data_IF_498177595032
#
_entry.id   IF_498177595032
#
_cell.length_a   1.000
_cell.length_b   1.000
_cell.length_c   1.000
_cell.angle_alpha   90.00
_cell.angle_beta   90.00
_cell.angle_gamma   90.00
#
_symmetry.space_group_name_H-M   'P 1'
#
loop_
_entity.id
_entity.type
_entity.pdbx_description
1 polymer ?
#
# COMPACT_ATOMS: atom_id res chain seq x y z
N UNK A 1 46.39 -3.13 32.52
CA UNK A 1 46.18 -2.24 32.12
C UNK A 1 45.21 -2.72 30.88
N UNK A 2 43.76 -2.14 30.76
CA UNK A 2 42.68 -2.77 29.97
C UNK A 2 42.34 -1.55 29.45
N UNK A 3 42.21 -1.94 27.49
CA UNK A 3 41.50 -1.05 27.00
C UNK A 3 39.87 -0.76 26.84
N UNK A 4 39.81 0.06 26.57
CA UNK A 4 38.49 0.67 26.86
C UNK A 4 37.54 0.95 25.65
N UNK A 5 36.05 0.04 25.60
CA UNK A 5 35.62 -0.23 24.31
C UNK A 5 34.72 0.81 24.57
N UNK A 6 34.49 1.58 23.71
CA UNK A 6 33.68 2.82 23.26
C UNK A 6 31.99 1.88 22.38
N UNK A 7 31.13 2.15 23.86
CA UNK A 7 30.11 1.72 23.63
C UNK A 7 29.14 3.16 22.44
N UNK A 8 29.43 2.98 21.42
CA UNK A 8 28.26 3.98 20.47
C UNK A 8 27.08 3.67 20.63
N UNK A 9 26.30 4.53 21.65
CA UNK A 9 24.94 4.61 21.88
C UNK A 9 24.28 5.25 21.16
N UNK A 10 23.38 4.37 19.98
CA UNK A 10 22.38 4.90 19.18
C UNK A 10 21.72 5.84 19.98
N UNK A 11 21.11 7.28 19.91
CA UNK A 11 20.33 8.27 20.52
C UNK A 11 19.26 7.53 19.84
N UNK A 12 18.02 6.94 19.84
CA UNK A 12 16.65 7.06 19.50
C UNK A 12 16.58 8.67 19.49
N UNK A 13 15.85 9.15 18.33
CA UNK A 13 15.12 10.21 18.40
C UNK A 13 13.77 10.17 19.27
N UNK A 14 13.56 11.63 20.16
CA UNK A 14 12.34 11.49 20.91
C UNK A 14 11.34 11.95 19.87
N UNK A 15 10.23 11.07 19.66
CA UNK A 15 8.95 11.22 18.85
C UNK A 15 9.06 10.45 18.14
N UNK A 16 8.04 9.00 18.42
CA UNK A 16 7.89 8.00 17.38
C UNK A 16 6.97 8.18 16.14
N UNK A 17 7.53 8.87 15.26
CA UNK A 17 7.07 9.33 14.16
C UNK A 17 7.08 8.63 12.90
N UNK A 18 6.80 7.37 12.73
CA UNK A 18 6.95 6.81 11.28
C UNK A 18 6.87 7.39 10.28
N UNK A 19 8.49 7.50 9.85
CA UNK A 19 8.50 8.01 8.20
C UNK A 19 8.26 7.02 7.24
N UNK A 20 7.19 7.41 6.60
CA UNK A 20 6.33 7.03 5.34
C UNK A 20 7.37 6.83 4.47
N UNK A 21 8.05 5.77 4.59
CA UNK A 21 8.70 5.16 3.28
C UNK A 21 7.81 4.90 2.12
N UNK A 22 7.22 5.01 1.09
CA UNK A 22 6.78 4.21 0.54
C UNK A 22 7.56 3.76 -1.00
N UNK A 23 8.07 2.43 -0.62
CA UNK A 23 8.96 1.92 -1.33
C UNK A 23 8.98 2.16 -2.69
N UNK A 24 9.95 3.08 -3.47
CA UNK A 24 10.78 3.10 -4.37
C UNK A 24 12.29 2.80 -4.34
N UNK A 25 12.70 1.71 -5.14
CA UNK A 25 13.90 1.16 -5.46
C UNK A 25 14.42 2.44 -6.27
N UNK A 26 15.37 3.20 -6.00
CA UNK A 26 16.29 4.37 -6.18
C UNK A 26 17.00 3.18 -7.65
N UNK A 27 16.95 3.37 -8.70
CA UNK A 27 17.96 2.99 -9.62
C UNK A 27 19.39 3.18 -9.29
N UNK A 28 20.34 2.04 -8.85
CA UNK A 28 22.01 2.26 -8.65
C UNK A 28 22.03 3.17 -10.45
N UNK A 29 22.80 4.04 -10.61
CA UNK A 29 23.64 4.54 -11.67
C UNK A 29 24.90 3.23 -11.69
N UNK A 30 25.21 2.52 -12.82
CA UNK A 30 26.05 1.69 -13.36
C UNK A 30 26.61 1.97 -14.22
N UNK A 31 27.43 2.78 -14.64
CA UNK A 31 27.97 3.57 -15.69
C UNK A 31 28.74 2.02 -16.57
N UNK A 32 28.32 1.64 -17.71
CA UNK A 32 29.55 0.88 -18.07
C UNK A 32 29.82 1.57 -20.04
N UNK A 33 30.43 1.74 -20.39
CA UNK A 33 31.78 2.18 -21.52
C UNK A 33 31.07 1.24 -22.08
N UNK A 34 30.48 1.28 -23.71
CA UNK A 34 30.74 1.13 -25.07
C UNK A 34 30.73 -0.66 -25.63
N UNK A 35 30.91 -0.75 -26.74
CA UNK A 35 30.89 -0.19 -27.45
C UNK A 35 29.24 -0.73 -28.89
N UNK A 36 29.26 0.37 -29.62
CA UNK A 36 27.96 0.09 -30.92
C UNK A 36 28.22 -1.26 -31.83
N UNK A 37 26.91 -1.99 -32.24
CA UNK A 37 26.69 -2.66 -33.31
C UNK A 37 25.20 -2.76 -33.58
N UNK A 38 24.28 -2.29 -34.51
CA UNK A 38 22.95 -2.41 -34.73
C UNK A 38 22.71 -3.31 -35.08
N UNK A 39 21.42 -3.73 -34.54
CA UNK A 39 20.34 -4.27 -34.96
C UNK A 39 19.06 -3.96 -34.72
N UNK A 40 18.35 -3.21 -35.49
CA UNK A 40 16.61 -2.91 -35.29
C UNK A 40 15.85 -4.15 -35.26
N UNK A 41 15.37 -3.77 -34.20
CA UNK A 41 14.23 -4.89 -33.66
C UNK A 41 12.94 -4.16 -33.14
N UNK A 42 12.00 -4.52 -34.11
CA UNK A 42 11.06 -3.42 -33.61
C UNK A 42 10.37 -4.30 -32.21
N UNK A 43 10.35 -2.77 -31.17
CA UNK A 43 9.54 -3.05 -29.88
C UNK A 43 8.48 -2.74 -30.03
N UNK A 44 7.79 -3.91 -30.10
CA UNK A 44 5.67 -4.23 -30.16
C UNK A 44 5.98 -4.24 -28.55
N UNK A 45 5.47 -2.82 -28.56
CA UNK A 45 4.98 -2.62 -27.09
C UNK A 45 3.49 -4.03 -26.89
N UNK A 46 4.23 -4.33 -25.93
CA UNK A 46 3.07 -5.38 -24.91
C UNK A 46 2.46 -5.06 -24.22
N UNK A 47 1.12 -4.09 -24.88
CA UNK A 47 -0.53 -4.17 -24.33
C UNK A 47 -0.70 -5.32 -23.65
N UNK A 48 -1.26 -5.04 -22.19
CA UNK A 48 -1.88 -6.21 -21.76
C UNK A 48 -2.97 -5.76 -22.37
N UNK A 49 -3.99 -6.58 -22.59
CA UNK A 49 -5.44 -6.78 -22.94
C UNK A 49 -6.17 -5.93 -21.52
N UNK A 50 -6.73 -4.69 -21.66
CA UNK A 50 -7.32 -4.02 -20.86
C UNK A 50 -8.49 -4.17 -21.38
N UNK A 51 -9.73 -5.64 -20.56
CA UNK A 51 -11.22 -4.49 -20.83
C UNK A 51 -11.58 -3.26 -21.22
N UNK A 52 -11.15 -2.92 -22.04
CA UNK A 52 -11.96 -1.12 -22.47
C UNK A 52 -13.24 -2.01 -23.09
N UNK A 53 -14.00 -1.74 -22.23
CA UNK A 53 -16.07 -1.64 -22.71
C UNK A 53 -15.54 -0.02 -22.86
N UNK A 54 -16.45 0.88 -23.60
CA UNK A 54 -16.60 2.29 -23.13
C UNK A 54 -16.97 2.72 -21.90
N UNK A 55 -16.87 3.52 -21.29
CA UNK A 55 -16.88 4.06 -20.29
C UNK A 55 -18.32 4.51 -20.53
N UNK A 56 -19.09 4.07 -20.44
CA UNK A 56 -20.50 5.05 -20.08
C UNK A 56 -20.45 6.01 -19.35
N UNK A 57 -20.35 7.64 -19.75
CA UNK A 57 -20.81 8.37 -18.61
C UNK A 57 -21.64 8.62 -17.76
N UNK A 58 -22.57 7.56 -17.88
CA UNK A 58 -23.79 7.87 -16.94
C UNK A 58 -23.86 6.64 -15.99
N UNK A 59 -22.60 5.61 -16.04
CA UNK A 59 -22.53 4.52 -15.25
C UNK A 59 -22.27 5.45 -13.70
N UNK A 60 -23.09 4.73 -12.44
CA UNK A 60 -22.34 4.88 -11.62
C UNK A 60 -21.37 4.72 -11.02
N UNK A 61 -20.24 5.88 -10.43
CA UNK A 61 -18.93 5.32 -9.80
C UNK A 61 -19.11 4.48 -9.14
N UNK A 62 -17.82 3.52 -9.47
CA UNK A 62 -17.26 2.26 -9.58
C UNK A 62 -16.98 2.08 -7.77
N UNK A 63 -17.22 1.23 -6.90
CA UNK A 63 -16.75 1.61 -5.54
C UNK A 63 -15.45 1.90 -5.08
N UNK A 64 -14.84 0.87 -5.92
CA UNK A 64 -13.18 1.21 -6.25
C UNK A 64 -12.83 1.92 -6.22
N UNK A 65 -13.64 3.66 -6.91
CA UNK A 65 -13.19 4.63 -7.90
C UNK A 65 -12.72 5.68 -6.47
N UNK A 66 -13.44 5.26 -5.27
CA UNK A 66 -12.96 6.53 -4.43
C UNK A 66 -12.66 5.43 -3.33
N UNK A 67 -11.65 4.74 -3.19
CA UNK A 67 -11.60 3.34 -2.22
C UNK A 67 -11.42 4.01 -0.69
N UNK A 68 -10.69 4.78 -0.33
CA UNK A 68 -10.65 5.41 1.02
C UNK A 68 -11.78 6.26 1.39
N UNK A 69 -12.51 6.87 0.39
CA UNK A 69 -13.56 7.46 0.90
C UNK A 69 -14.68 6.47 1.61
N UNK A 70 -14.78 5.66 0.37
CA UNK A 70 -15.75 4.57 0.85
C UNK A 70 -15.50 3.78 1.46
N UNK A 71 -13.88 3.39 2.17
CA UNK A 71 -13.99 2.75 3.36
C UNK A 71 -14.06 2.96 4.52
N UNK A 72 -13.64 4.22 4.23
CA UNK A 72 -13.57 5.60 6.04
C UNK A 72 -15.35 5.81 6.11
N UNK A 73 -16.40 5.88 5.00
CA UNK A 73 -17.71 6.13 5.36
C UNK A 73 -18.56 4.89 5.53
N UNK A 74 -18.08 3.53 5.22
CA UNK A 74 -18.65 2.07 5.64
C UNK A 74 -18.03 1.76 6.53
N UNK A 75 -17.31 0.13 5.91
CA UNK A 75 -16.61 -0.69 7.47
C UNK A 75 -15.70 -0.19 8.17
N UNK A 76 -14.67 0.54 7.32
CA UNK A 76 -13.61 1.45 8.56
C UNK A 76 -13.45 2.55 9.31
N UNK A 77 -15.24 3.18 8.96
CA UNK A 77 -15.70 4.36 9.93
C UNK A 77 -15.09 4.75 11.10
N UNK A 78 -15.47 2.90 11.80
CA UNK A 78 -14.42 3.43 13.23
C UNK A 78 -13.49 3.12 13.60
N UNK A 79 -12.05 3.54 12.35
CA UNK A 79 -11.50 3.40 12.39
C UNK A 79 -10.84 4.43 12.08
N UNK A 80 -11.34 5.47 11.47
CA UNK A 80 -11.19 6.94 10.75
C UNK A 80 -12.04 8.20 11.53
N UNK A 81 -12.07 9.40 11.07
CA UNK A 81 -12.43 10.29 11.51
C UNK A 81 -11.93 11.26 10.50
N UNK A 82 -13.12 12.45 10.68
CA UNK A 82 -13.61 13.92 9.84
C UNK A 82 -14.88 13.86 9.63
N UNK A 83 -15.18 14.52 8.52
CA UNK A 83 -16.38 15.04 8.20
C UNK A 83 -17.09 15.08 6.87
N UNK A 84 -18.04 15.50 5.85
CA UNK A 84 -18.85 15.00 5.03
C UNK A 84 -17.72 15.92 3.82
N UNK A 85 -16.84 16.44 4.10
CA UNK A 85 -15.82 17.37 3.02
C UNK A 85 -14.43 16.21 2.96
N UNK A 86 -14.17 15.93 4.21
CA UNK A 86 -12.62 15.24 4.27
C UNK A 86 -12.58 13.83 5.37
N UNK A 87 -11.94 12.78 5.16
CA UNK A 87 -12.06 12.16 6.09
C UNK A 87 -10.22 11.57 6.02
N UNK A 88 -10.00 10.72 7.11
CA UNK A 88 -8.85 9.99 7.51
C UNK A 88 -8.92 8.99 8.48
N UNK A 89 -8.31 7.71 8.21
CA UNK A 89 -7.61 6.91 9.40
C UNK A 89 -6.57 7.53 10.44
N UNK A 90 -7.25 6.98 11.68
CA UNK A 90 -6.24 7.21 12.52
C UNK A 90 -4.98 6.70 12.01
N UNK A 91 -3.76 7.76 12.68
CA UNK A 91 -2.78 7.61 12.26
C UNK A 91 -1.82 6.62 12.66
N UNK A 92 -2.36 5.88 13.67
CA UNK A 92 -1.32 5.18 13.91
C UNK A 92 -1.59 3.64 13.00
N UNK A 93 -2.98 3.91 12.27
CA UNK A 93 -3.99 2.63 12.08
C UNK A 93 -3.06 2.56 10.78
N UNK A 94 -3.53 3.72 9.73
CA UNK A 94 -3.02 4.06 8.42
C UNK A 94 -3.12 5.59 8.48
N UNK A 95 -1.68 5.88 7.08
CA UNK A 95 -1.48 7.22 6.78
C UNK A 95 -2.63 7.40 5.80
N UNK A 96 -3.53 6.89 5.69
CA UNK A 96 -4.39 7.60 4.19
C UNK A 96 -5.52 7.78 4.20
N UNK A 97 -5.88 9.24 4.05
CA UNK A 97 -6.78 10.08 3.84
C UNK A 97 -7.81 9.54 2.28
N UNK A 98 -8.82 11.20 2.59
CA UNK A 98 -9.74 11.31 0.94
C UNK A 98 -10.45 12.36 1.09
N UNK A 99 -10.72 13.24 0.55
CA UNK A 99 -11.34 13.78 0.24
C UNK A 99 -12.76 13.66 -0.35
N UNK A 100 -14.17 14.29 -0.51
CA UNK A 100 -15.42 13.85 -1.01
C UNK A 100 -15.12 14.26 -2.76
N UNK A 101 -14.64 15.44 -3.04
CA UNK A 101 -14.23 16.15 -4.29
C UNK A 101 -12.63 17.53 -4.36
N UNK A 102 -11.93 17.55 -5.62
CA UNK A 102 -11.41 18.05 -5.62
C UNK A 102 -11.27 20.06 -5.02
N UNK A 103 -12.03 20.10 -4.48
CA UNK A 103 -12.60 21.34 -4.06
C UNK A 103 -11.34 21.85 -3.08
N UNK A 104 -11.36 23.37 -3.10
CA UNK A 104 -9.93 24.18 -2.12
C UNK A 104 -10.63 23.40 -0.61
N UNK A 105 -12.61 23.65 -0.35
CA UNK A 105 -13.12 23.37 0.77
C UNK A 105 -13.08 22.26 1.44
N UNK A 106 -12.89 20.81 0.74
CA UNK A 106 -12.48 19.78 0.68
C UNK A 106 -10.93 19.49 0.84
N UNK A 107 -9.80 20.13 0.14
CA UNK A 107 -8.54 20.01 0.86
C UNK A 107 -8.34 20.85 2.24
N UNK A 108 -9.34 21.90 2.59
CA UNK A 108 -8.98 22.80 3.90
C UNK A 108 -9.41 21.90 5.13
N UNK A 109 -10.38 20.99 4.81
CA UNK A 109 -10.89 20.16 5.54
C UNK A 109 -10.13 19.00 5.91
N UNK A 110 -9.76 18.43 4.56
CA UNK A 110 -8.55 17.57 4.85
C UNK A 110 -7.40 18.19 6.02
N UNK A 111 -6.73 19.26 5.39
CA UNK A 111 -5.60 20.19 5.71
C UNK A 111 -6.13 19.96 7.70
N UNK A 112 -7.41 20.32 8.00
CA UNK A 112 -7.98 20.65 9.74
C UNK A 112 -7.53 19.14 9.98
N UNK A 113 -7.50 18.15 9.43
CA UNK A 113 -7.59 16.48 9.98
C UNK A 113 -6.34 16.24 10.06
N UNK A 114 -4.76 16.75 9.54
CA UNK A 114 -3.71 16.53 9.49
C UNK A 114 -2.72 17.34 10.65
N UNK A 115 -2.74 16.97 11.60
CA UNK A 115 -1.59 17.06 12.50
C UNK A 115 -0.11 17.67 11.68
N UNK A 116 0.53 18.89 12.53
CA UNK A 116 2.12 19.39 11.95
C UNK A 116 2.76 18.31 11.95
N UNK A 117 3.49 18.22 10.64
CA UNK A 117 4.97 17.53 10.91
C UNK A 117 3.85 16.15 10.19
N UNK A 118 2.94 15.96 10.51
CA UNK A 118 2.01 14.32 9.97
C UNK A 118 1.93 14.80 8.79
N UNK A 119 2.27 13.19 7.83
CA UNK A 119 1.94 13.42 6.51
C UNK A 119 0.66 12.33 6.14
N UNK A 120 -0.10 12.13 4.92
CA UNK A 120 -1.08 11.68 4.77
C UNK A 120 -1.55 10.93 3.08
N UNK A 121 -1.82 10.27 2.77
CA UNK A 121 -1.46 9.14 1.46
C UNK A 121 -3.01 9.32 0.81
N UNK A 122 -3.22 9.89 -0.25
CA UNK A 122 -4.42 10.05 -0.99
C UNK A 122 -4.31 8.75 -2.66
N UNK A 123 -5.63 8.24 -2.72
CA UNK A 123 -5.33 7.63 -4.01
C UNK A 123 -6.46 7.96 -4.40
N UNK A 124 -6.31 8.46 -6.18
CA UNK A 124 -7.03 9.10 -6.85
C UNK A 124 -6.85 8.70 -7.83
N UNK A 125 -8.31 8.85 -9.07
CA UNK A 125 -8.13 8.87 -10.12
C UNK A 125 -7.56 9.58 -10.96
N UNK A 126 -7.39 10.36 -11.28
CA UNK A 126 -6.66 12.06 -11.55
C UNK A 126 -5.33 12.49 -10.73
N UNK A 127 -4.57 12.71 -11.07
CA UNK A 127 -3.34 13.17 -10.69
C UNK A 127 -3.82 14.32 -10.13
N UNK A 128 -3.52 14.25 -8.66
CA UNK A 128 -3.81 15.33 -7.53
C UNK A 128 -2.71 16.77 -7.65
N UNK A 129 -3.74 18.05 -7.93
CA UNK A 129 -2.99 19.15 -7.68
C UNK A 129 -3.58 19.81 -6.84
N UNK A 130 -3.04 19.71 -5.37
CA UNK A 130 -3.24 20.37 -4.05
C UNK A 130 -3.32 21.51 -4.29
N UNK A 131 -4.00 22.60 -3.34
CA UNK A 131 -3.65 24.05 -3.09
C UNK A 131 -2.02 24.05 -2.42
N UNK A 132 -1.76 25.43 -2.92
CA UNK A 132 -0.34 25.68 -1.90
C UNK A 132 -0.26 25.38 -0.36
N UNK A 133 -1.26 25.32 0.36
CA UNK A 133 -1.12 24.87 1.77
C UNK A 133 -0.72 23.48 2.40
N UNK A 134 -0.73 23.04 0.77
CA UNK A 134 0.08 21.31 1.03
C UNK A 134 0.94 21.38 -0.03
N UNK A 135 2.18 20.83 0.62
CA UNK A 135 3.61 20.15 0.04
C UNK A 135 3.08 18.66 -0.24
N UNK A 136 3.50 18.31 -2.08
CA UNK A 136 3.11 17.07 -2.61
C UNK A 136 4.74 16.53 -2.07
N UNK A 137 5.17 15.48 -1.29
CA UNK A 137 6.02 14.81 -0.71
C UNK A 137 6.75 13.98 -1.66
N UNK A 138 5.98 13.38 -2.39
CA UNK A 138 5.82 12.37 -3.03
C UNK A 138 5.06 11.82 -4.20
N UNK A 139 4.82 11.14 -5.34
CA UNK A 139 4.02 11.01 -6.42
C UNK A 139 4.31 9.36 -6.49
N UNK A 140 3.25 9.30 -6.87
CA UNK A 140 3.11 7.19 -7.36
C UNK A 140 1.91 6.86 -8.23
N UNK A 141 1.98 5.88 -8.90
CA UNK A 141 0.85 4.73 -9.86
C UNK A 141 1.01 3.71 -8.95
N UNK A 142 -0.54 3.38 -8.42
CA UNK A 142 -0.53 1.83 -8.43
C UNK A 142 -1.47 1.18 -9.63
N UNK A 143 -1.28 -0.13 -9.62
CA UNK A 143 -2.39 -0.85 -9.83
C UNK A 143 -3.38 -0.58 -9.07
N UNK A 144 -4.63 -1.08 -9.74
CA UNK A 144 -5.56 -1.55 -8.64
C UNK A 144 -6.03 -2.87 -9.31
N UNK A 145 -6.49 -3.80 -9.04
CA UNK A 145 -6.58 -5.18 -9.46
C UNK A 145 -7.88 -6.14 -8.40
N UNK A 146 -8.39 -6.77 -9.03
CA UNK A 146 -9.88 -7.24 -8.58
C UNK A 146 -9.76 -8.68 -8.93
N UNK A 147 -10.23 -9.27 -7.73
CA UNK A 147 -10.21 -10.95 -8.49
C UNK A 147 -11.13 -11.34 -8.87
N UNK A 148 -10.96 -11.95 -10.29
CA UNK A 148 -12.25 -12.26 -10.94
C UNK A 148 -12.36 -13.94 -11.20
N UNK A 149 -11.54 -15.05 -10.70
CA UNK A 149 -11.45 -16.48 -10.59
C UNK A 149 -10.72 -16.52 -9.34
N UNK A 150 -11.22 -17.83 -9.09
CA UNK A 150 -11.07 -18.41 -7.58
C UNK A 150 -9.46 -18.83 -7.85
N UNK A 151 -8.04 -18.84 -6.96
CA UNK A 151 -7.49 -19.36 -7.47
C UNK A 151 -7.17 -20.62 -6.93
N UNK A 152 -6.44 -21.49 -7.51
CA UNK A 152 -6.40 -23.27 -7.27
C UNK A 152 -5.48 -22.97 -6.11
N UNK A 153 -6.42 -24.38 -5.44
CA UNK A 153 -5.31 -24.57 -4.16
C UNK A 153 -4.12 -24.49 -3.89
N UNK A 154 -3.27 -23.98 -2.83
CA UNK A 154 -1.57 -23.72 -3.58
C UNK A 154 -1.16 -24.40 -1.56
N UNK A 155 -0.29 -25.01 -1.84
CA UNK A 155 0.39 -25.49 -0.99
C UNK A 155 -0.16 -25.94 0.69
N UNK A 156 0.90 -26.61 1.08
CA UNK A 156 0.30 -26.37 2.82
C UNK A 156 1.00 -25.75 3.63
N UNK A 157 1.43 -25.06 3.93
CA UNK A 157 1.85 -24.31 4.86
C UNK A 157 1.56 -24.09 6.08
N UNK A 158 1.69 -24.37 6.95
CA UNK A 158 1.36 -23.99 8.44
C UNK A 158 1.63 -22.46 8.46
N UNK A 159 0.15 -22.24 8.24
CA UNK A 159 -0.73 -20.77 8.38
C UNK A 159 -0.96 -20.42 9.80
N UNK A 160 -0.44 -19.28 10.49
CA UNK A 160 -1.33 -18.95 11.45
C UNK A 160 -2.25 -17.54 11.95
N UNK A 161 -2.81 -17.09 12.29
CA UNK A 161 -3.45 -16.31 12.49
C UNK A 161 -2.90 -15.37 13.38
N UNK A 162 -2.45 -13.93 13.22
CA UNK A 162 -1.64 -13.23 13.64
C UNK A 162 -2.58 -12.19 14.62
N UNK A 163 -2.36 -11.69 15.73
CA UNK A 163 -3.31 -11.17 16.70
C UNK A 163 -2.42 -9.46 17.57
N UNK A 164 -2.72 -9.34 18.15
CA UNK A 164 -2.00 -8.28 18.78
C UNK A 164 -0.06 -8.25 19.57
N UNK A 165 -0.55 -9.50 20.14
CA UNK A 165 0.91 -10.19 19.96
C UNK A 165 1.93 -10.46 19.39
N UNK A 166 1.41 -10.59 17.96
CA UNK A 166 2.58 -10.52 17.01
C UNK A 166 3.33 -9.44 16.38
N UNK A 167 1.89 -7.86 17.05
CA UNK A 167 2.83 -7.26 16.09
C UNK A 167 4.16 -6.47 16.38
N UNK A 168 5.10 -7.01 17.47
CA UNK A 168 6.63 -6.84 17.26
C UNK A 168 7.27 -7.21 16.44
N UNK A 169 6.98 -8.69 15.52
CA UNK A 169 7.69 -9.48 14.76
C UNK A 169 6.68 -9.02 13.33
N UNK A 170 5.64 -8.40 13.45
CA UNK A 170 4.81 -7.91 11.97
C UNK A 170 5.65 -6.58 11.53
N UNK A 171 5.95 -6.08 12.55
CA UNK A 171 6.53 -4.59 12.44
C UNK A 171 8.16 -4.51 12.11
N UNK A 172 8.51 -5.83 12.47
CA UNK A 172 10.28 -6.20 12.02
C UNK A 172 10.20 -6.78 10.64
N UNK A 173 9.65 -7.68 10.20
CA UNK A 173 8.90 -8.25 9.17
C UNK A 173 9.04 -7.15 7.50
N UNK A 174 8.01 -5.92 8.33
CA UNK A 174 7.76 -4.67 7.57
C UNK A 174 8.92 -4.03 7.32
N UNK A 175 10.25 -3.72 8.38
CA UNK A 175 11.20 -3.25 8.01
C UNK A 175 11.80 -3.77 7.02
N UNK A 176 12.06 -5.24 7.45
CA UNK A 176 12.96 -5.97 6.46
C UNK A 176 12.34 -5.55 4.97
N UNK A 177 11.22 -5.80 4.70
CA UNK A 177 10.75 -6.19 3.07
C UNK A 177 9.88 -4.91 2.81
N UNK A 178 9.66 -4.15 3.51
CA UNK A 178 9.02 -2.86 3.04
C UNK A 178 8.27 -3.07 1.70
N UNK A 179 6.70 -3.35 2.58
CA UNK A 179 5.36 -3.75 1.68
C UNK A 179 4.72 -2.66 1.45
N UNK A 180 4.82 -1.54 2.35
CA UNK A 180 4.18 -0.44 2.05
C UNK A 180 3.63 -0.23 3.65
N UNK A 181 3.12 0.77 3.61
CA UNK A 181 2.82 1.49 5.03
C UNK A 181 2.21 0.49 6.00
N UNK A 182 2.66 0.47 6.91
CA UNK A 182 2.31 -0.48 8.43
C UNK A 182 2.51 0.17 9.71
N UNK A 183 1.82 0.08 10.27
CA UNK A 183 1.46 0.85 11.72
C UNK A 183 1.40 -0.09 12.91
N UNK A 184 2.02 0.54 14.00
CA UNK A 184 1.39 -0.47 15.20
C UNK A 184 0.01 -1.11 15.47
N UNK A 185 -1.03 -0.42 14.95
CA UNK A 185 -2.68 -0.49 15.01
C UNK A 185 -2.61 -1.05 13.96
N UNK A 186 -2.14 -1.11 12.52
CA UNK A 186 -2.69 -1.35 11.26
C UNK A 186 -3.81 -3.01 11.62
N UNK A 187 -2.95 -3.84 12.13
CA UNK A 187 -3.83 -5.23 12.33
C UNK A 187 -5.27 -4.99 12.78
N UNK A 188 -6.02 -3.76 13.28
CA UNK A 188 -7.15 -3.34 13.52
C UNK A 188 -8.19 -3.39 12.55
N UNK A 189 -7.49 -3.18 11.13
CA UNK A 189 -8.15 -3.21 9.74
C UNK A 189 -8.65 -4.10 9.60
N UNK A 190 -8.41 -5.72 9.46
CA UNK A 190 -9.03 -6.71 9.70
C UNK A 190 -8.44 -8.14 9.75
N UNK A 191 -8.02 -9.53 9.26
CA UNK A 191 -7.83 -10.46 9.29
C UNK A 191 -6.50 -9.96 9.18
N UNK A 192 -5.11 -10.81 9.80
CA UNK A 192 -4.17 -11.12 9.60
C UNK A 192 -3.57 -12.09 9.67
N UNK A 193 -2.78 -13.06 8.83
CA UNK A 193 -2.03 -14.52 8.64
C UNK A 193 -0.67 -14.12 8.17
N UNK A 194 -0.15 -15.24 8.96
CA UNK A 194 1.70 -15.09 8.47
C UNK A 194 1.86 -16.88 8.44
N UNK A 195 3.06 -17.15 8.23
CA UNK A 195 4.01 -18.15 8.48
C UNK A 195 4.82 -18.12 9.52
N UNK A 196 5.75 -18.86 10.16
CA UNK A 196 6.54 -19.05 10.99
C UNK A 196 7.18 -19.83 10.85
N UNK A 197 8.68 -19.85 10.54
CA UNK A 197 9.82 -20.53 10.39
C UNK A 197 10.79 -20.54 11.13
N UNK A 198 11.00 -21.56 12.61
CA UNK A 198 12.08 -21.50 13.66
C UNK A 198 11.77 -20.24 14.53
N UNK A 199 10.23 -20.22 14.73
CA UNK A 199 9.80 -19.35 15.64
C UNK A 199 9.35 -17.89 15.33
N UNK A 200 10.69 -17.26 13.95
CA UNK A 200 10.61 -15.98 12.97
C UNK A 200 9.25 -16.24 12.43
N UNK A 201 8.86 -15.09 12.57
CA UNK A 201 7.68 -15.00 11.33
C UNK A 201 8.55 -14.29 9.82
N UNK A 202 8.26 -15.16 8.98
CA UNK A 202 8.91 -15.02 7.62
C UNK A 202 7.95 -14.65 6.46
N UNK A 203 6.81 -14.79 6.70
CA UNK A 203 5.55 -14.38 5.59
C UNK A 203 4.14 -13.28 6.42
N UNK A 204 3.95 -12.98 5.58
CA UNK A 204 2.47 -12.47 6.21
C UNK A 204 1.86 -11.79 4.89
N UNK A 205 0.35 -11.86 5.47
CA UNK A 205 -0.49 -10.68 4.41
C UNK A 205 -1.62 -10.51 5.34
N UNK A 206 -2.45 -9.69 5.17
CA UNK A 206 -3.36 -9.06 5.89
C UNK A 206 -4.90 -8.37 4.92
N UNK A 207 -5.77 -7.50 5.93
CA UNK A 207 -6.68 -7.05 5.26
C UNK A 207 -6.26 -5.81 5.64
N UNK A 208 -6.98 -4.71 4.72
CA UNK A 208 -6.78 -3.61 4.67
C UNK A 208 -7.68 -2.19 5.07
N UNK A 209 -8.01 -2.01 3.96
CA UNK A 209 -9.15 -1.29 3.07
C UNK A 209 -10.79 -1.80 3.06
N UNK A 210 -11.92 -2.29 3.82
CA UNK A 210 -12.72 -2.89 3.93
C UNK A 210 -14.01 -1.66 3.61
N UNK A 211 -14.53 -2.11 2.41
CA UNK A 211 -16.02 -1.16 2.21
C UNK A 211 -16.81 -2.41 1.31
N UNK A 212 -18.82 -1.83 1.70
CA UNK A 212 -19.04 -2.87 1.44
C UNK A 212 -19.28 -3.47 0.02
N UNK A 213 -18.82 -4.76 0.17
CA UNK A 213 -19.16 -5.89 -1.24
C UNK A 213 -17.35 -5.97 -1.20
N UNK A 214 -16.48 -5.25 -0.65
CA UNK A 214 -15.39 -5.69 -1.38
C UNK A 214 -14.21 -5.25 -0.12
N UNK A 215 -12.88 -6.22 0.21
CA UNK A 215 -12.28 -6.22 0.84
C UNK A 215 -10.56 -6.64 0.30
N UNK A 216 -9.49 -5.31 0.78
CA UNK A 216 -8.62 -5.37 0.67
C UNK A 216 -7.16 -6.21 1.02
N UNK A 217 -6.47 -7.19 -0.16
CA UNK A 217 -5.63 -7.92 0.47
C UNK A 217 -4.23 -6.51 0.50
N UNK A 218 -3.97 -6.71 1.66
CA UNK A 218 -2.61 -6.03 1.70
C UNK A 218 -1.27 -6.61 2.59
N UNK A 219 -0.54 -5.86 3.25
CA UNK A 219 0.57 -6.26 3.87
C UNK A 219 1.41 -7.28 2.98
N UNK A 220 1.46 -8.29 2.06
CA UNK A 220 1.80 -8.84 1.44
C UNK A 220 3.58 -8.62 1.34
N UNK A 221 4.27 -9.24 2.06
CA UNK A 221 5.88 -9.88 1.82
C UNK A 221 6.11 -11.05 3.05
N UNK A 222 7.32 -11.33 2.21
CA UNK A 222 8.31 -12.77 2.31
C UNK A 222 9.65 -12.00 2.38
N UNK A 223 10.18 -12.77 4.05
CA UNK A 223 11.57 -12.48 4.51
C UNK A 223 12.30 -13.43 3.48
N UNK A 224 13.33 -12.55 2.77
CA UNK A 224 13.89 -12.98 1.95
C UNK A 224 14.63 -14.54 2.11
N UNK A 225 14.48 -14.96 3.54
CA UNK A 225 15.12 -16.18 3.75
C UNK A 225 14.14 -17.39 3.13
N UNK A 226 12.27 -16.85 3.37
CA UNK A 226 11.20 -17.10 2.75
C UNK A 226 10.71 -17.36 1.28
N UNK A 227 11.42 -17.05 0.85
CA UNK A 227 11.18 -16.61 -0.65
C UNK A 227 11.59 -17.69 -1.55
N UNK A 228 10.48 -17.58 -2.82
CA UNK A 228 10.82 -18.81 -3.36
C UNK A 228 9.80 -20.37 -3.22
N UNK A 229 9.59 -20.09 -2.21
CA UNK A 229 8.71 -21.30 -1.24
C UNK A 229 7.13 -21.22 -1.71
N UNK A 230 6.66 -20.24 -2.54
CA UNK A 230 5.11 -20.29 -2.67
C UNK A 230 4.74 -19.23 -1.68
N UNK A 231 5.35 -19.10 -0.25
CA UNK A 231 4.52 -18.27 0.87
C UNK A 231 3.41 -17.10 0.05
N UNK A 232 3.68 -16.21 -0.25
CA UNK A 232 2.64 -15.04 -0.69
C UNK A 232 1.79 -15.62 -1.26
N UNK A 233 1.64 -16.47 -2.36
CA UNK A 233 0.76 -17.31 -3.02
C UNK A 233 -0.46 -17.87 -1.83
N UNK A 234 0.78 -18.63 -0.92
CA UNK A 234 -0.64 -19.33 0.00
C UNK A 234 -1.18 -18.30 0.72
N UNK A 235 -0.93 -17.45 1.58
CA UNK A 235 -1.61 -16.25 2.08
C UNK A 235 -2.14 -15.64 1.47
N UNK A 236 -1.72 -15.31 0.30
CA UNK A 236 -2.96 -14.38 -0.66
C UNK A 236 -4.20 -16.03 -0.80
N UNK A 237 -4.02 -16.80 -1.37
CA UNK A 237 -5.39 -17.42 -1.80
C UNK A 237 -6.09 -17.96 -0.54
N UNK A 238 -5.17 -17.90 0.55
CA UNK A 238 -6.07 -18.44 1.98
C UNK A 238 -6.67 -16.73 2.44
N UNK A 239 -6.72 -15.71 2.54
CA UNK A 239 -7.51 -14.55 2.43
C UNK A 239 -8.54 -14.34 1.37
N UNK A 240 -8.30 -14.57 0.16
CA UNK A 240 -9.24 -14.53 -0.73
C UNK A 240 -10.28 -15.63 -0.66
N UNK A 241 -9.93 -17.09 -0.37
CA UNK A 241 -11.02 -17.75 0.43
C UNK A 241 -12.09 -17.22 1.41
N UNK A 242 -11.36 -16.67 2.87
CA UNK A 242 -11.64 -15.92 4.01
C UNK A 242 -12.67 -15.33 3.05
N UNK A 243 -12.70 -14.42 2.43
CA UNK A 243 -13.00 -12.69 1.77
C UNK A 243 -14.49 -13.17 0.60
N UNK A 244 -14.31 -13.91 0.08
CA UNK A 244 -15.57 -15.08 -0.36
C UNK A 244 -16.27 -15.27 0.05
N UNK A 245 -15.64 -16.18 0.99
CA UNK A 245 -16.77 -16.76 1.96
C UNK A 245 -17.87 -15.91 2.71
N UNK A 246 -17.23 -14.32 2.87
CA UNK A 246 -17.68 -13.83 3.43
C UNK A 246 -19.46 -13.23 2.27
N UNK A 247 -18.70 -13.66 1.46
CA UNK A 247 -19.95 -12.63 0.15
C UNK A 247 -19.11 -11.71 -0.36
N UNK A 248 -17.77 -11.50 -0.39
CA UNK A 248 -17.00 -9.93 -0.34
C UNK A 248 -15.87 -9.93 -1.19
N UNK A 249 -15.44 -9.49 -2.42
CA UNK A 249 -14.92 -8.92 -3.60
C UNK A 249 -13.87 -8.69 -2.96
N UNK A 250 -12.71 -9.38 -3.52
CA UNK A 250 -11.21 -9.54 -3.45
C UNK A 250 -10.47 -8.34 -3.95
N UNK A 251 -9.67 -7.28 -3.45
CA UNK A 251 -9.02 -6.57 -4.49
C UNK A 251 -7.70 -6.45 -3.82
N UNK A 252 -6.82 -5.55 -4.55
CA UNK A 252 -5.60 -4.83 -4.33
C UNK A 252 -5.01 -3.61 -4.91
N UNK A 253 -4.03 -3.13 -4.31
CA UNK A 253 -2.95 -2.41 -5.20
C UNK A 253 -1.83 -3.06 -5.03
N UNK A 254 -1.22 -2.46 -5.88
CA UNK A 254 0.28 -2.66 -6.75
C UNK A 254 1.04 -1.89 -7.26
N UNK A 255 2.23 -1.30 -6.78
CA UNK A 255 3.12 -0.44 -7.33
C UNK A 255 3.19 -0.47 -8.88
N UNK A 256 2.77 -0.42 -10.01
CA UNK A 256 2.89 -0.73 -11.36
C UNK A 256 4.35 -0.96 -11.76
N UNK A 257 5.51 -0.59 -10.70
CA UNK A 257 6.87 -1.36 -10.79
C UNK A 257 6.95 -2.48 -10.44
N UNK A 258 6.54 -2.99 -9.86
CA UNK A 258 6.36 -4.07 -8.55
C UNK A 258 5.76 -5.79 -9.42
N UNK A 259 6.59 -5.61 -11.08
CA UNK A 259 6.24 -7.00 -11.89
C UNK A 259 5.93 -8.36 -11.01
N UNK A 260 7.40 -8.61 -10.49
CA UNK A 260 6.88 -10.09 -9.56
C UNK A 260 6.00 -10.28 -8.68
N UNK A 261 5.24 -9.18 -8.09
CA UNK A 261 3.94 -8.99 -7.48
C UNK A 261 2.52 -9.37 -8.56
N UNK A 262 2.67 -8.11 -9.15
CA UNK A 262 1.68 -8.48 -10.72
C UNK A 262 1.35 -9.92 -11.09
N UNK A 263 2.32 -10.22 -11.46
CA UNK A 263 2.71 -11.55 -12.37
C UNK A 263 2.06 -12.88 -10.84
N UNK A 264 2.18 -12.34 -9.59
CA UNK A 264 1.67 -13.24 -8.89
C UNK A 264 0.19 -13.48 -8.77
N UNK A 265 -0.09 -11.88 -8.67
CA UNK A 265 -2.04 -12.26 -8.20
C UNK A 265 -2.76 -12.06 -9.74
N UNK A 266 -2.06 -12.13 -10.64
CA UNK A 266 -2.60 -12.53 -12.02
C UNK A 266 -2.92 -14.39 -12.16
N UNK A 267 -1.75 -15.12 -11.71
CA UNK A 267 -1.34 -16.08 -11.37
C UNK A 267 -2.64 -16.74 -10.52
N UNK A 268 -2.80 -15.56 -9.52
CA UNK A 268 -3.76 -16.05 -8.84
C UNK A 268 -5.76 -15.92 -8.70
N UNK A 269 -5.86 -15.32 -10.09
CA UNK A 269 -7.18 -14.71 -10.45
C UNK A 269 -7.52 -12.90 -10.78
N UNK A 270 -6.35 -12.24 -9.86
CA UNK A 270 -6.72 -11.14 -10.14
C UNK A 270 -6.43 -11.04 -11.58
N UNK A 271 -7.26 -9.44 -12.03
CA UNK A 271 -7.26 -8.71 -13.33
C UNK A 271 -6.92 -7.38 -12.92
N UNK A 272 -6.29 -6.60 -13.61
CA UNK A 272 -5.89 -5.34 -14.10
C UNK A 272 -7.26 -4.77 -13.71
N UNK A 273 -7.82 -3.85 -12.60
CA UNK A 273 -8.84 -2.69 -12.70
C UNK A 273 -8.63 -1.51 -13.62
N UNK A 274 -7.61 -0.99 -13.17
CA UNK A 274 -7.59 0.60 -13.25
C UNK A 274 -6.58 1.04 -12.59
N UNK A 275 -5.28 1.92 -13.15
CA UNK A 275 -4.42 3.11 -12.80
C UNK A 275 -4.87 3.65 -11.57
N UNK A 276 -4.22 4.02 -10.81
CA UNK A 276 -4.38 5.13 -9.53
C UNK A 276 -3.49 5.89 -9.42
N UNK A 277 -3.61 7.11 -9.57
CA UNK A 277 -2.55 7.94 -8.90
C UNK A 277 -2.34 8.00 -6.96
N UNK A 278 -1.31 8.05 -6.69
CA UNK A 278 -0.66 7.71 -5.18
C UNK A 278 -0.32 9.10 -5.07
N UNK A 279 -0.51 9.89 -3.97
CA UNK A 279 0.18 11.33 -3.36
C UNK A 279 0.02 11.35 -1.95
N UNK A 280 1.48 11.61 -1.71
CA UNK A 280 1.74 11.52 -0.68
C UNK A 280 2.13 13.36 -0.12
N UNK A 281 1.19 13.98 0.90
CA UNK A 281 0.78 15.37 1.14
C UNK A 281 1.57 15.25 2.42
N UNK A 282 2.00 16.31 2.34
CA UNK A 282 2.25 17.43 3.77
C UNK A 282 1.49 18.66 3.99
N UNK A 283 1.54 19.16 5.41
CA UNK A 283 1.69 20.55 5.36
C UNK A 283 2.85 21.09 4.86
N UNK A 284 2.40 22.77 3.74
CA UNK A 284 3.26 23.45 3.44
C UNK A 284 4.14 24.04 4.49
N UNK A 285 5.15 23.88 4.54
CA UNK A 285 5.88 24.94 5.94
C UNK A 285 6.01 26.08 5.49
N UNK A 286 5.26 27.19 6.35
CA UNK A 286 5.47 28.62 6.43
C UNK A 286 7.11 29.18 6.48
N UNK A 287 7.82 28.29 6.15
CA UNK A 287 9.42 29.07 6.14
C UNK A 287 9.48 29.22 4.58
N UNK A 288 9.82 30.74 4.78
CA UNK A 288 10.43 31.34 2.70
C UNK A 288 11.28 30.19 2.45
N UNK A 289 11.82 29.66 2.92
CA UNK A 289 13.83 29.17 2.74
C UNK A 289 13.63 27.85 1.32
N UNK A 290 11.90 27.06 1.56
CA UNK A 290 11.73 26.12 0.37
C UNK A 290 11.61 26.09 -0.74
N UNK A 291 11.88 27.68 -1.33
CA UNK A 291 11.36 27.95 -2.81
C UNK A 291 12.61 28.61 -3.56
N UNK A 292 13.73 27.65 -3.17
CA UNK A 292 14.90 27.91 -3.86
C UNK A 292 15.73 26.43 -4.68
#
# INVERSE_FOLDING_TARGET
>A
MPAEGISKVRRRAPNGRLAIRIGMRRRSKFAHDGPQNGMIVSSTNGQHPAIRGPLDSNAPAHPLDHVIWRALTSRNRNVGYGNHLARRYLAPIAPFGATIDASTASFQSLLALLPAGDQIALFTLEEVMPPSFFSVIQRGAVDQMVLVKMPAHVGSAPIVTLDARDVPDMLALVEATHPGPFGPRTIELGEYIGVRQQGMLVAMAGERMRLDGFTEISAVCVHPSGRGQGLAAELVSTLVRSIVSRGETAFLHVFNSNRPAIELYLKLGFIFRRHMHLALLARASDDPRCDR
#
